data_IF_026285146678
#
_entry.id   IF_026285146678
#
_cell.length_a   1.000
_cell.length_b   1.000
_cell.length_c   1.000
_cell.angle_alpha   90.00
_cell.angle_beta   90.00
_cell.angle_gamma   90.00
#
_symmetry.space_group_name_H-M   'P 1'
#
loop_
_entity.id
_entity.type
_entity.pdbx_description
1 polymer ?
#
# COMPACT_ATOMS: atom_id res chain seq x y z
N UNK A 1 15.76 21.73 -9.47
CA UNK A 1 15.51 22.10 -8.22
C UNK A 1 14.76 21.06 -7.48
N UNK A 2 15.02 20.87 -6.05
CA UNK A 2 13.69 20.50 -5.32
C UNK A 2 12.64 21.56 -4.86
N UNK A 3 11.96 20.86 -4.86
CA UNK A 3 10.52 22.02 -4.46
C UNK A 3 10.99 21.78 -2.82
N UNK A 4 10.65 23.17 -2.05
CA UNK A 4 10.80 23.12 -0.84
C UNK A 4 9.58 22.74 0.13
N UNK A 5 10.09 22.28 1.00
CA UNK A 5 8.97 21.34 1.67
C UNK A 5 7.74 22.13 2.27
N UNK A 6 7.57 23.29 2.21
CA UNK A 6 6.52 24.34 2.78
C UNK A 6 5.45 24.65 1.38
N UNK A 7 6.07 23.75 0.17
CA UNK A 7 5.13 23.99 -0.82
C UNK A 7 3.76 22.45 -1.89
N UNK A 8 3.73 22.83 -1.60
CA UNK A 8 2.60 22.49 -2.40
C UNK A 8 2.98 21.70 -3.99
N UNK A 9 3.09 20.33 -4.80
CA UNK A 9 3.50 20.05 -5.86
C UNK A 9 2.51 19.16 -6.12
N UNK A 10 1.75 19.80 -7.25
CA UNK A 10 0.97 19.19 -8.14
C UNK A 10 1.82 17.80 -9.18
N UNK A 11 1.74 17.02 -10.09
CA UNK A 11 2.12 15.83 -10.67
C UNK A 11 0.53 15.85 -11.63
N UNK A 12 1.33 16.72 -13.15
CA UNK A 12 0.75 16.36 -14.72
C UNK A 12 1.60 15.07 -15.05
N UNK A 13 0.65 13.96 -15.44
CA UNK A 13 1.07 13.50 -15.92
C UNK A 13 0.38 12.68 -17.63
N UNK A 14 0.84 12.05 -18.06
CA UNK A 14 0.50 11.29 -19.52
C UNK A 14 0.78 10.20 -20.09
N UNK A 15 0.29 9.65 -20.83
CA UNK A 15 0.30 8.04 -21.42
C UNK A 15 1.14 8.73 -22.33
N UNK A 16 2.53 8.00 -22.79
CA UNK A 16 2.90 8.46 -24.14
C UNK A 16 3.67 7.19 -24.50
N UNK A 17 3.40 6.83 -25.92
CA UNK A 17 4.61 5.62 -26.78
C UNK A 17 6.43 5.56 -26.14
N UNK A 18 6.56 5.01 -25.82
CA UNK A 18 8.02 5.28 -24.94
C UNK A 18 9.35 5.64 -26.21
N UNK A 19 8.85 5.22 -27.43
CA UNK A 19 9.27 5.42 -28.92
C UNK A 19 9.08 7.01 -29.14
N UNK A 20 8.33 8.02 -28.79
CA UNK A 20 8.02 9.35 -29.59
C UNK A 20 8.10 10.02 -27.82
N UNK A 21 8.33 9.87 -26.81
CA UNK A 21 8.37 10.73 -25.52
C UNK A 21 9.49 11.79 -25.60
N UNK A 22 10.48 11.72 -26.81
CA UNK A 22 11.56 12.56 -26.26
C UNK A 22 10.67 13.61 -28.08
N UNK A 23 9.90 13.41 -28.78
CA UNK A 23 9.59 14.04 -29.51
C UNK A 23 8.38 14.81 -28.79
N UNK A 24 7.48 14.18 -28.06
CA UNK A 24 6.31 14.53 -27.41
C UNK A 24 6.77 15.48 -25.98
N UNK A 25 8.35 15.54 -25.69
CA UNK A 25 8.41 16.24 -24.55
C UNK A 25 8.79 17.69 -25.56
N UNK A 26 9.50 17.66 -26.73
CA UNK A 26 9.77 19.45 -27.20
C UNK A 26 7.79 20.02 -27.79
N UNK A 27 7.02 18.74 -28.12
CA UNK A 27 5.62 19.56 -28.76
C UNK A 27 5.36 20.08 -27.42
N UNK A 28 4.94 19.45 -26.21
CA UNK A 28 4.65 19.61 -25.30
C UNK A 28 4.85 20.83 -24.45
N UNK A 29 6.29 21.24 -24.51
CA UNK A 29 6.88 22.75 -24.33
C UNK A 29 6.76 23.74 -24.60
N UNK A 30 6.65 23.55 -26.41
CA UNK A 30 6.37 24.22 -27.42
C UNK A 30 4.90 24.78 -27.30
N UNK A 31 4.07 24.05 -27.17
CA UNK A 31 2.64 24.33 -27.37
C UNK A 31 1.64 24.32 -26.06
N UNK A 32 2.10 23.13 -25.30
CA UNK A 32 0.63 23.03 -24.14
C UNK A 32 1.22 23.77 -22.69
N UNK A 33 3.09 23.45 -22.79
CA UNK A 33 3.33 25.15 -21.36
C UNK A 33 2.93 26.43 -21.37
N UNK A 34 2.12 27.16 -22.67
CA UNK A 34 1.95 28.19 -22.49
C UNK A 34 0.28 28.23 -22.39
N UNK A 35 -0.27 27.43 -22.40
CA UNK A 35 -1.82 27.01 -22.45
C UNK A 35 -2.12 26.70 -21.00
N UNK A 36 -1.03 25.66 -20.22
CA UNK A 36 -0.88 25.28 -19.24
C UNK A 36 -0.48 26.38 -17.92
N UNK A 37 0.51 27.53 -19.00
CA UNK A 37 0.34 28.78 -18.01
C UNK A 37 -0.56 29.77 -17.49
N UNK A 38 -2.10 29.43 -18.25
CA UNK A 38 -2.99 30.33 -18.29
C UNK A 38 -3.70 29.74 -17.04
N UNK A 39 -3.72 28.65 -16.72
CA UNK A 39 -4.21 27.89 -15.68
C UNK A 39 -3.01 28.04 -13.97
N UNK A 40 -2.12 28.74 -14.22
CA UNK A 40 -1.29 29.11 -13.10
C UNK A 40 -0.20 27.88 -12.98
N UNK A 41 -0.02 27.23 -14.11
CA UNK A 41 0.88 25.82 -14.17
C UNK A 41 1.96 26.57 -15.10
N UNK A 42 3.09 27.46 -14.30
CA UNK A 42 4.09 27.56 -15.14
C UNK A 42 5.46 26.94 -14.18
N UNK A 43 6.63 26.97 -15.10
CA UNK A 43 8.03 26.01 -14.49
C UNK A 43 8.01 24.98 -14.46
N UNK A 44 7.28 23.82 -14.87
CA UNK A 44 7.09 22.60 -14.89
C UNK A 44 8.24 21.83 -14.87
N UNK A 45 8.64 21.08 -13.52
CA UNK A 45 9.91 20.46 -13.63
C UNK A 45 10.18 19.25 -13.67
N UNK A 46 11.08 18.34 -14.35
CA UNK A 46 10.49 16.91 -14.19
C UNK A 46 10.66 16.30 -12.94
N UNK A 47 10.24 14.87 -12.97
CA UNK A 47 10.22 14.22 -11.86
C UNK A 47 11.10 13.98 -11.04
N UNK A 48 12.17 13.97 -10.20
CA UNK A 48 13.08 13.28 -9.73
C UNK A 48 13.29 12.30 -9.41
N UNK A 49 12.16 11.50 -9.23
CA UNK A 49 11.91 9.96 -9.60
C UNK A 49 11.86 9.28 -11.01
N UNK A 50 12.52 8.03 -11.22
CA UNK A 50 12.46 7.75 -11.98
C UNK A 50 10.60 7.44 -12.25
N UNK A 51 10.71 6.66 -13.93
CA UNK A 51 9.20 6.85 -14.50
C UNK A 51 9.22 5.70 -15.48
N UNK A 52 8.00 5.54 -15.42
CA UNK A 52 7.83 4.25 -16.44
C UNK A 52 7.97 4.85 -18.07
N UNK A 53 9.02 3.72 -18.71
CA UNK A 53 9.36 4.39 -20.29
C UNK A 53 7.99 5.11 -21.16
N UNK A 54 6.75 5.00 -20.44
CA UNK A 54 5.47 4.95 -21.02
C UNK A 54 5.08 6.31 -20.74
N UNK A 55 5.74 6.63 -19.40
CA UNK A 55 4.79 8.05 -18.63
C UNK A 55 5.60 9.24 -18.73
N UNK A 56 5.10 10.28 -19.51
CA UNK A 56 5.55 11.62 -19.52
C UNK A 56 4.87 12.55 -18.32
N UNK A 57 5.59 13.31 -17.34
CA UNK A 57 5.25 13.88 -16.31
C UNK A 57 5.76 15.48 -16.12
N UNK A 58 4.85 15.82 -15.88
CA UNK A 58 5.97 17.70 -15.16
C UNK A 58 4.98 18.08 -13.87
N UNK A 59 6.26 18.58 -12.82
CA UNK A 59 5.83 18.81 -11.33
C UNK A 59 5.57 20.45 -11.21
N UNK A 60 4.76 20.45 -10.50
CA UNK A 60 4.15 22.31 -10.68
C UNK A 60 4.16 22.05 -9.15
N UNK A 61 4.61 23.80 -8.30
CA UNK A 61 4.14 24.29 -7.28
C UNK A 61 3.08 24.73 -7.24
N UNK A 62 2.45 24.89 -6.41
CA UNK A 62 1.41 25.57 -6.02
C UNK A 62 1.13 25.73 -5.02
N UNK A 63 0.16 26.87 -4.54
CA UNK A 63 -0.04 27.69 -3.62
C UNK A 63 -0.77 27.10 -1.85
N UNK A 64 -1.47 26.42 -2.38
CA UNK A 64 -2.00 25.22 -1.51
C UNK A 64 -2.81 23.75 -2.13
N UNK A 65 -2.48 22.81 -1.54
CA UNK A 65 -3.54 21.33 -1.59
C UNK A 65 -4.35 21.36 -2.04
N UNK A 66 -5.46 22.13 -1.94
CA UNK A 66 -6.72 22.64 -2.29
C UNK A 66 -6.57 23.53 -3.82
N UNK A 67 -5.77 24.00 -4.55
CA UNK A 67 -5.85 24.26 -5.70
C UNK A 67 -5.01 23.42 -6.37
N UNK A 68 -4.80 22.23 -6.36
CA UNK A 68 -4.75 21.06 -6.78
C UNK A 68 -5.91 20.36 -7.58
N UNK A 69 -7.45 20.40 -7.30
CA UNK A 69 -8.94 20.25 -7.18
C UNK A 69 -8.91 21.08 -8.19
N UNK A 70 -9.31 22.63 -7.80
CA UNK A 70 -9.63 23.60 -8.80
C UNK A 70 -8.91 23.50 -9.73
N UNK A 71 -7.03 23.58 -9.90
CA UNK A 71 -6.78 23.04 -11.33
C UNK A 71 -7.39 22.54 -12.13
N UNK A 72 -7.01 20.91 -11.56
CA UNK A 72 -7.46 20.13 -11.99
C UNK A 72 -9.07 19.54 -12.67
N UNK A 73 -10.16 20.57 -12.11
CA UNK A 73 -11.13 20.66 -13.24
C UNK A 73 -11.32 21.99 -14.11
N UNK A 74 -10.47 22.92 -13.84
CA UNK A 74 -10.17 23.87 -14.89
C UNK A 74 -9.29 23.08 -16.19
N UNK A 75 -8.91 22.67 -16.36
CA UNK A 75 -7.84 21.58 -17.32
C UNK A 75 -9.10 20.94 -18.01
N UNK A 76 -9.89 20.11 -17.12
CA UNK A 76 -10.77 19.17 -17.58
C UNK A 76 -11.77 19.67 -17.94
N UNK A 77 -12.34 21.66 -18.12
CA UNK A 77 -13.47 22.24 -18.99
C UNK A 77 -12.32 22.99 -19.36
N UNK A 78 -11.09 22.87 -20.33
CA UNK A 78 -10.43 23.46 -21.26
C UNK A 78 -10.60 23.03 -22.75
N UNK A 79 -11.84 23.52 -23.35
CA UNK A 79 -11.70 22.90 -24.70
C UNK A 79 -10.53 23.09 -25.85
N UNK A 80 -9.77 24.34 -25.56
CA UNK A 80 -8.38 23.96 -25.89
C UNK A 80 -7.45 22.88 -26.10
N UNK A 81 -7.21 22.96 -24.41
CA UNK A 81 -6.87 21.09 -23.96
C UNK A 81 -7.27 20.42 -24.81
N UNK A 82 -8.51 19.86 -24.80
CA UNK A 82 -9.01 18.93 -24.92
C UNK A 82 -9.15 18.36 -26.32
N UNK A 83 -9.57 19.93 -27.52
CA UNK A 83 -8.66 19.38 -28.94
C UNK A 83 -7.27 19.19 -28.90
N UNK A 84 -6.57 19.13 -28.02
CA UNK A 84 -4.99 18.98 -28.47
C UNK A 84 -4.90 17.66 -28.21
N UNK A 85 -5.74 17.24 -27.06
CA UNK A 85 -5.64 15.78 -26.48
C UNK A 85 -6.27 14.79 -27.95
N UNK A 86 -7.68 14.80 -28.07
CA UNK A 86 -7.94 14.64 -29.44
C UNK A 86 -6.89 14.43 -30.16
N UNK A 87 -6.26 15.60 -30.80
CA UNK A 87 -5.75 15.73 -31.85
C UNK A 87 -3.55 14.51 -31.46
N UNK A 88 -3.47 14.55 -30.66
CA UNK A 88 -2.44 13.70 -29.94
C UNK A 88 -2.81 12.27 -30.29
N UNK A 89 -3.87 12.15 -30.24
CA UNK A 89 -4.80 10.59 -29.77
C UNK A 89 -4.79 10.11 -31.45
N UNK A 90 -5.37 10.80 -32.78
CA UNK A 90 -5.05 10.32 -33.51
C UNK A 90 -3.10 10.53 -34.22
N UNK A 91 -2.79 11.14 -33.40
CA UNK A 91 -1.07 11.49 -34.36
C UNK A 91 -0.39 10.09 -33.43
N UNK A 92 -0.33 9.86 -32.07
CA UNK A 92 0.30 8.80 -31.20
C UNK A 92 -0.03 7.41 -31.43
N UNK A 93 -1.97 7.50 -31.22
CA UNK A 93 -2.16 6.44 -31.38
C UNK A 93 -3.02 5.43 -32.15
N UNK A 94 -3.30 5.78 -33.26
CA UNK A 94 -3.30 5.66 -34.46
C UNK A 94 -4.31 5.43 -34.92
N UNK A 95 -5.57 5.83 -33.69
CA UNK A 95 -7.13 5.15 -34.07
C UNK A 95 -7.98 6.13 -33.15
N UNK A 96 -9.23 6.72 -33.68
CA UNK A 96 -10.11 7.54 -33.44
C UNK A 96 -10.68 6.84 -31.80
N UNK A 97 -9.68 6.76 -30.96
CA UNK A 97 -9.84 6.75 -29.33
C UNK A 97 -10.56 7.24 -28.97
N UNK A 98 -11.63 7.03 -28.54
CA UNK A 98 -12.64 7.89 -27.71
C UNK A 98 -12.08 7.39 -26.19
N UNK A 99 -11.35 7.92 -25.85
CA UNK A 99 -10.25 7.48 -24.98
C UNK A 99 -10.02 9.19 -24.04
N UNK A 100 -11.03 9.24 -22.67
CA UNK A 100 -11.61 10.15 -21.86
C UNK A 100 -10.51 11.12 -21.54
N UNK A 101 -10.88 12.73 -21.71
CA UNK A 101 -9.15 13.40 -21.23
C UNK A 101 -9.13 12.79 -20.07
N UNK A 102 -9.60 12.29 -18.43
CA UNK A 102 -9.26 11.46 -17.32
C UNK A 102 -8.22 10.29 -17.85
N UNK A 103 -8.72 9.38 -19.01
CA UNK A 103 -8.06 8.51 -18.98
C UNK A 103 -6.46 8.49 -19.30
N UNK A 104 -6.05 9.83 -20.21
CA UNK A 104 -5.11 10.45 -20.50
C UNK A 104 -4.33 11.10 -19.95
N UNK A 105 -4.60 11.96 -19.51
CA UNK A 105 -4.12 13.32 -18.54
C UNK A 105 -4.22 13.47 -16.59
N UNK A 106 -3.43 12.79 -16.29
CA UNK A 106 -3.32 12.66 -14.97
C UNK A 106 -3.00 13.94 -14.36
N UNK A 107 -3.48 14.46 -13.59
CA UNK A 107 -3.44 15.75 -12.28
C UNK A 107 -3.80 15.20 -11.19
N UNK A 108 -2.42 15.89 -10.38
CA UNK A 108 -3.31 15.07 -8.86
C UNK A 108 -2.24 15.59 -7.95
N UNK A 109 -2.04 15.53 -6.76
CA UNK A 109 -1.21 15.11 -5.86
C UNK A 109 0.33 14.54 -5.68
N UNK A 110 1.48 15.34 -5.86
CA UNK A 110 2.72 14.32 -5.65
C UNK A 110 3.67 15.05 -4.56
N UNK A 111 3.64 15.98 -3.62
CA UNK A 111 4.02 16.07 -2.95
C UNK A 111 3.16 17.02 -1.52
N UNK A 112 3.10 17.15 -0.63
CA UNK A 112 1.90 17.99 -0.44
C UNK A 112 2.41 18.43 1.33
N UNK A 113 2.37 19.49 1.85
CA UNK A 113 2.71 19.32 2.98
C UNK A 113 1.57 19.28 4.03
N UNK A 114 1.91 18.60 5.70
CA UNK A 114 0.92 17.88 5.95
C UNK A 114 0.31 18.88 7.26
N UNK A 115 0.47 19.84 7.00
CA UNK A 115 -0.07 21.20 8.22
C UNK A 115 -0.06 20.66 9.32
N UNK A 116 -0.98 21.22 10.15
CA UNK A 116 -0.82 20.69 11.68
C UNK A 116 -1.41 19.43 12.06
N UNK A 117 -1.93 18.86 11.56
CA UNK A 117 -3.01 17.65 11.39
C UNK A 117 -4.39 18.75 11.86
N UNK A 118 -5.41 17.85 12.45
CA UNK A 118 -6.66 18.42 12.82
C UNK A 118 -5.97 17.86 14.39
N UNK A 119 -6.06 18.63 15.53
CA UNK A 119 -6.13 17.92 17.05
C UNK A 119 -7.77 17.81 17.30
N UNK A 120 -7.67 16.67 18.20
CA UNK A 120 -8.67 16.08 18.47
C UNK A 120 -8.90 15.52 19.87
N UNK A 121 -9.60 15.15 20.53
CA UNK A 121 -9.55 14.38 21.71
C UNK A 121 -9.67 13.06 21.75
N UNK A 122 -9.00 12.17 22.63
CA UNK A 122 -8.94 10.59 22.33
C UNK A 122 -9.84 10.37 22.95
N UNK A 123 -10.97 9.26 22.03
CA UNK A 123 -12.14 8.33 22.46
C UNK A 123 -11.78 7.92 23.73
N UNK A 124 -12.52 6.73 24.59
CA UNK A 124 -12.07 6.10 26.12
C UNK A 124 -11.27 4.65 25.74
N UNK A 125 -10.02 4.99 26.56
CA UNK A 125 -9.22 3.95 25.82
C UNK A 125 -7.64 4.81 27.27
N UNK A 126 -6.96 3.50 27.52
CA UNK A 126 -5.97 3.52 28.91
C UNK A 126 -5.35 4.44 29.03
N UNK A 127 -4.88 5.20 27.68
CA UNK A 127 -3.69 6.98 28.02
C UNK A 127 -4.30 6.97 26.77
N UNK A 128 -4.82 8.11 26.13
CA UNK A 128 -4.19 9.84 25.22
C UNK A 128 -4.96 10.48 25.66
N UNK A 129 -4.63 11.91 25.79
CA UNK A 129 -5.47 13.09 25.88
C UNK A 129 -5.68 13.44 24.75
N UNK A 130 -5.50 13.21 23.48
CA UNK A 130 -5.08 14.11 22.09
C UNK A 130 -4.64 13.07 20.81
N UNK A 131 -5.25 12.97 20.15
CA UNK A 131 -5.15 13.14 18.24
C UNK A 131 -4.56 14.00 17.41
N UNK A 132 -3.74 13.82 17.10
CA UNK A 132 -3.23 14.66 15.99
C UNK A 132 -3.83 13.64 14.56
N UNK A 133 -4.79 14.12 13.90
CA UNK A 133 -5.57 13.65 13.11
C UNK A 133 -4.95 14.19 11.59
N UNK A 134 -4.27 13.30 10.60
CA UNK A 134 -4.19 14.26 9.03
C UNK A 134 -5.59 12.90 7.99
N UNK A 135 -6.11 13.39 7.17
CA UNK A 135 -6.99 13.23 6.21
C UNK A 135 -6.33 13.67 4.93
N UNK A 136 -7.63 13.56 3.84
CA UNK A 136 -7.43 13.67 2.52
C UNK A 136 -7.13 15.33 2.24
N UNK A 137 -8.01 16.31 3.03
CA UNK A 137 -7.53 17.50 3.43
C UNK A 137 -6.04 18.08 4.16
N UNK A 138 -5.38 16.97 4.81
CA UNK A 138 -3.94 17.09 5.15
C UNK A 138 -2.95 16.61 4.02
N UNK A 139 -3.47 16.26 2.76
CA UNK A 139 -2.61 15.45 1.85
C UNK A 139 -2.35 14.50 1.70
N UNK A 140 -3.43 13.26 2.52
CA UNK A 140 -3.37 12.11 2.35
C UNK A 140 -4.28 11.66 0.65
N UNK A 141 -3.53 10.50 0.40
CA UNK A 141 -4.25 10.50 -1.56
C UNK A 141 -5.74 9.92 -0.84
N UNK A 142 -5.89 9.14 -0.13
CA UNK A 142 -7.48 8.26 0.30
C UNK A 142 -7.69 8.56 1.77
N UNK A 143 -8.65 7.97 2.71
CA UNK A 143 -8.95 7.96 3.45
C UNK A 143 -8.60 6.51 4.71
N UNK A 144 -8.40 5.70 3.15
CA UNK A 144 -8.60 4.37 3.55
C UNK A 144 -7.01 3.73 3.33
N UNK A 145 -6.78 3.19 4.80
CA UNK A 145 -5.33 3.02 4.92
C UNK A 145 -5.18 1.47 5.72
N UNK A 146 -4.69 0.43 4.67
CA UNK A 146 -4.54 -0.52 4.81
C UNK A 146 -3.15 -1.22 5.90
N UNK A 147 -2.18 -0.71 5.55
CA UNK A 147 -0.78 -0.78 6.37
C UNK A 147 0.00 0.20 6.76
N UNK A 148 0.22 0.17 7.89
CA UNK A 148 1.61 1.50 8.16
C UNK A 148 2.97 0.96 8.30
N UNK A 149 4.21 1.27 7.74
CA UNK A 149 4.93 0.95 8.18
C UNK A 149 5.90 1.68 7.97
N UNK A 150 6.93 1.65 9.71
CA UNK A 150 8.18 3.01 9.73
C UNK A 150 9.32 2.43 9.29
N UNK A 151 10.17 2.92 8.89
CA UNK A 151 11.20 2.60 7.77
C UNK A 151 12.66 2.83 9.09
N UNK A 152 14.01 2.20 8.13
CA UNK A 152 14.69 2.51 8.98
C UNK A 152 15.33 3.89 9.20
N UNK A 153 14.91 4.19 8.56
CA UNK A 153 15.19 5.96 8.04
C UNK A 153 14.09 6.95 9.14
N UNK A 154 13.15 5.96 10.15
CA UNK A 154 12.27 6.77 10.14
C UNK A 154 10.89 7.63 9.51
N UNK A 155 10.81 6.88 8.65
CA UNK A 155 9.81 7.57 7.58
C UNK A 155 8.83 6.96 7.79
N UNK A 156 7.38 7.10 7.51
CA UNK A 156 6.42 6.18 7.46
C UNK A 156 5.61 5.93 6.30
N UNK A 157 5.52 4.80 5.48
CA UNK A 157 5.01 4.32 4.78
C UNK A 157 3.33 4.07 5.00
N UNK A 158 2.50 4.78 3.87
CA UNK A 158 1.29 4.24 4.47
C UNK A 158 0.55 3.79 3.23
N UNK A 159 0.25 2.64 3.19
CA UNK A 159 -0.63 1.58 2.00
C UNK A 159 -1.93 2.06 1.73
N UNK A 160 -2.26 2.17 0.86
CA UNK A 160 -3.96 3.20 0.80
C UNK A 160 -4.49 2.63 -0.58
N UNK A 161 -5.94 2.34 -0.12
CA UNK A 161 -6.37 2.07 -1.08
C UNK A 161 -7.15 3.24 -2.55
N UNK A 162 -6.79 2.66 -3.40
CA UNK A 162 -6.74 3.55 -4.78
C UNK A 162 -5.94 4.57 -4.80
N UNK A 163 -5.06 5.00 -3.65
CA UNK A 163 -4.28 6.41 -3.60
C UNK A 163 -2.49 6.28 -3.55
N UNK A 164 -2.43 4.62 -3.97
CA UNK A 164 -0.80 4.22 -4.12
C UNK A 164 -0.27 4.20 -2.42
N UNK A 165 0.87 4.38 -2.59
CA UNK A 165 1.48 4.37 -1.79
C UNK A 165 2.14 5.83 -1.02
N UNK A 166 1.72 6.12 0.33
CA UNK A 166 2.03 7.60 0.40
C UNK A 166 3.35 7.91 1.76
N UNK A 167 4.28 8.35 1.41
CA UNK A 167 5.67 8.66 2.51
C UNK A 167 5.26 9.35 3.32
N UNK A 168 5.35 9.70 4.61
CA UNK A 168 5.10 10.78 5.63
C UNK A 168 7.15 10.79 5.69
N UNK A 169 7.56 12.09 6.21
CA UNK A 169 8.32 12.05 6.49
C UNK A 169 8.77 13.37 7.68
N UNK A 170 7.52 13.34 8.41
CA UNK A 170 7.17 14.44 9.14
C UNK A 170 7.05 15.65 8.87
N UNK A 171 6.66 16.37 7.92
CA UNK A 171 6.35 17.50 7.28
C UNK A 171 5.55 17.22 5.89
N UNK A 172 6.04 16.49 5.12
CA UNK A 172 5.12 16.16 4.33
C UNK A 172 4.82 15.18 3.84
N UNK A 173 3.54 14.94 3.24
CA UNK A 173 2.96 13.77 2.33
C UNK A 173 3.44 13.67 0.75
N UNK A 174 4.01 12.47 0.35
CA UNK A 174 4.50 12.15 -0.83
C UNK A 174 4.13 10.79 -1.11
N UNK A 175 3.22 11.00 -2.55
CA UNK A 175 2.83 9.74 -3.15
C UNK A 175 3.61 9.07 -4.32
N UNK A 176 3.58 8.11 -4.32
CA UNK A 176 3.61 7.14 -5.02
C UNK A 176 2.77 6.33 -5.76
N UNK A 177 2.32 6.34 -7.07
CA UNK A 177 1.59 6.03 -8.10
C UNK A 177 2.13 4.84 -9.39
N UNK A 178 1.11 4.61 -9.53
CA UNK A 178 1.57 3.46 -11.01
C UNK A 178 2.43 4.62 -12.04
N UNK A 179 2.18 5.69 -11.71
CA UNK A 179 3.31 6.51 -12.24
C UNK A 179 4.24 6.70 -12.29
N UNK A 180 4.99 6.31 -10.65
CA UNK A 180 6.14 6.01 -10.27
C UNK A 180 6.47 4.60 -10.91
N UNK A 181 5.79 3.54 -11.04
CA UNK A 181 6.46 2.60 -11.67
C UNK A 181 5.96 0.76 -10.41
N UNK A 182 4.98 1.46 -9.87
CA UNK A 182 3.63 0.81 -8.71
C UNK A 182 2.98 -0.35 -9.35
N UNK A 183 2.70 -1.14 -9.30
CA UNK A 183 2.20 -2.46 -10.24
C UNK A 183 0.33 -1.66 -10.30
N UNK A 184 0.13 -1.36 -9.35
CA UNK A 184 -0.97 -1.08 -8.87
C UNK A 184 -1.09 0.40 -7.74
N UNK A 185 -2.54 1.36 -7.64
CA UNK A 185 -2.45 2.24 -6.97
C UNK A 185 -3.23 1.43 -5.73
N UNK A 186 -3.76 0.57 -5.20
CA UNK A 186 -4.45 -0.12 -4.22
C UNK A 186 -3.74 -1.32 -3.57
N UNK A 187 -2.68 -0.55 -2.50
CA UNK A 187 -1.57 -1.35 -1.66
C UNK A 187 -2.26 -1.47 -0.27
N UNK A 188 -2.26 -3.28 -0.30
CA UNK A 188 -2.39 -3.82 0.98
C UNK A 188 -1.36 -4.02 2.15
N UNK A 189 -0.67 -4.09 1.84
CA UNK A 189 0.68 -4.63 3.02
C UNK A 189 2.07 -3.47 2.56
N UNK A 190 2.75 -3.43 3.32
CA UNK A 190 4.20 -3.01 3.42
C UNK A 190 5.13 -3.32 4.26
N UNK A 191 6.71 -4.10 4.05
CA UNK A 191 7.52 -4.65 4.47
C UNK A 191 8.91 -4.14 4.02
N UNK A 192 9.91 -3.51 5.33
CA UNK A 192 11.21 -2.80 4.98
C UNK A 192 11.77 -4.64 5.13
N UNK A 193 12.66 -5.03 3.95
CA UNK A 193 13.25 -5.66 4.18
C UNK A 193 14.78 -5.23 4.67
N UNK A 194 15.23 -6.44 5.27
CA UNK A 194 17.03 -5.75 5.91
C UNK A 194 18.22 -5.56 5.47
N UNK A 195 17.61 -5.58 3.89
CA UNK A 195 18.80 -4.86 2.87
C UNK A 195 18.38 -3.60 2.79
N UNK A 196 16.99 -2.88 2.98
CA UNK A 196 16.66 -1.75 3.10
C UNK A 196 15.93 -1.64 1.88
N UNK A 197 15.10 -2.41 1.48
CA UNK A 197 14.03 -2.48 0.27
C UNK A 197 12.79 -2.46 0.40
N UNK A 198 12.25 -1.79 0.22
CA UNK A 198 10.82 -1.87 0.42
C UNK A 198 9.46 -2.27 -0.52
N UNK A 199 8.92 -3.60 0.18
CA UNK A 199 8.15 -4.16 -0.47
C UNK A 199 6.65 -3.78 -0.09
N UNK A 200 6.28 -3.88 -1.41
CA UNK A 200 4.66 -3.08 -1.09
C UNK A 200 3.59 -4.20 -1.42
N UNK A 201 2.83 -5.01 -1.29
CA UNK A 201 1.54 -6.14 -1.94
C UNK A 201 0.33 -5.60 -2.35
N UNK A 202 0.16 -5.03 -3.69
CA UNK A 202 -0.43 -4.84 -4.07
C UNK A 202 -1.66 -5.77 -4.78
N UNK A 203 -3.06 -5.34 -4.37
CA UNK A 203 -4.10 -6.15 -4.44
C UNK A 203 -5.50 -5.63 -3.79
N UNK A 204 -6.37 -5.68 -4.06
CA UNK A 204 -7.65 -5.25 -3.33
C UNK A 204 -8.74 -6.01 -3.30
N UNK A 205 -9.31 -6.29 -1.92
CA UNK A 205 -10.44 -7.70 -2.18
C UNK A 205 -11.33 -7.37 -2.83
N UNK A 206 -11.79 -6.56 -3.27
CA UNK A 206 -12.84 -6.34 -4.19
C UNK A 206 -12.83 -6.74 -5.97
N UNK A 207 -11.29 -6.68 -6.14
CA UNK A 207 -10.85 -6.34 -7.40
C UNK A 207 -10.42 -8.11 -7.57
N UNK A 208 -10.59 -8.57 -8.69
CA UNK A 208 -10.93 -10.21 -9.00
C UNK A 208 -9.81 -10.68 -9.54
N UNK A 209 -8.39 -9.57 -9.56
CA UNK A 209 -7.25 -9.72 -9.78
C UNK A 209 -6.40 -8.73 -9.56
N UNK A 210 -5.25 -9.32 -8.73
CA UNK A 210 -4.58 -8.97 -7.90
C UNK A 210 -3.45 -8.37 -9.04
N UNK A 211 -2.56 -7.56 -8.19
CA UNK A 211 -1.11 -6.80 -9.31
C UNK A 211 0.00 -7.36 -8.97
N UNK A 212 0.12 -8.25 -8.24
CA UNK A 212 1.75 -8.51 -7.74
C UNK A 212 2.16 -7.97 -6.64
N UNK A 213 3.96 -8.23 -5.61
CA UNK A 213 4.15 -7.39 -5.42
C UNK A 213 5.12 -6.41 -5.98
N UNK A 214 5.35 -5.22 -5.40
CA UNK A 214 6.84 -4.33 -5.78
C UNK A 214 7.38 -4.19 -4.59
N UNK A 215 8.84 -4.47 -5.44
CA UNK A 215 9.73 -4.14 -4.68
C UNK A 215 10.58 -2.41 -5.13
N UNK A 216 10.95 -1.79 -4.07
CA UNK A 216 11.46 -0.47 -4.08
C UNK A 216 13.42 -0.36 -3.83
N UNK A 217 14.06 -0.18 -4.67
CA UNK A 217 15.49 0.21 -4.09
C UNK A 217 15.53 1.74 -3.28
N UNK A 218 14.45 2.61 -3.38
CA UNK A 218 14.91 3.96 -3.39
C UNK A 218 14.87 4.57 -4.74
N UNK A 219 14.69 4.10 -5.71
CA UNK A 219 15.15 4.90 -7.19
C UNK A 219 13.88 4.24 -8.23
N UNK A 220 13.74 2.93 -8.40
CA UNK A 220 13.12 2.60 -9.13
C UNK A 220 11.77 1.07 -8.42
N UNK A 221 10.75 0.96 -9.04
CA UNK A 221 9.83 -0.05 -8.32
C UNK A 221 10.56 -1.28 -9.70
N UNK A 222 10.38 -2.60 -9.09
CA UNK A 222 10.29 -3.33 -9.57
C UNK A 222 9.17 -4.34 -9.01
N UNK A 223 8.45 -5.48 -10.47
CA UNK A 223 6.93 -5.84 -9.85
C UNK A 223 7.41 -7.78 -10.42
N UNK A 224 6.92 -8.04 -9.32
CA UNK A 224 6.79 -9.72 -9.27
C UNK A 224 5.30 -9.81 -9.49
N UNK A 225 4.97 -10.97 -10.23
CA UNK A 225 3.80 -11.74 -10.50
C UNK A 225 3.82 -12.66 -10.35
N UNK A 226 2.49 -13.85 -10.78
CA UNK A 226 2.07 -14.82 -11.59
C UNK A 226 3.36 -15.41 -12.48
N UNK A 227 3.17 -14.04 -13.77
CA UNK A 227 4.50 -14.42 -14.44
C UNK A 227 5.94 -14.94 -14.08
N UNK A 228 6.19 -13.96 -13.01
CA UNK A 228 7.59 -15.23 -12.12
C UNK A 228 7.65 -15.50 -11.19
N UNK A 229 6.65 -16.67 -11.04
CA UNK A 229 6.23 -17.79 -10.07
C UNK A 229 5.68 -17.57 -9.27
N UNK A 230 4.96 -16.19 -8.40
CA UNK A 230 4.42 -16.10 -7.82
C UNK A 230 3.23 -16.65 -7.79
N UNK A 231 2.85 -17.25 -6.17
CA UNK A 231 1.12 -18.39 -6.50
C UNK A 231 0.52 -17.35 -6.74
N UNK A 232 -0.05 -16.36 -6.31
CA UNK A 232 -1.17 -15.45 -6.86
C UNK A 232 -1.21 -14.23 -6.69
N UNK A 233 -0.96 -13.00 -7.68
CA UNK A 233 -0.79 -11.57 -7.53
C UNK A 233 -1.89 -10.67 -6.58
N UNK A 234 -2.26 -11.73 -5.68
CA UNK A 234 -3.21 -10.84 -4.82
C UNK A 234 -2.39 -11.06 -3.16
N UNK A 235 -1.74 -9.66 -2.82
CA UNK A 235 -0.73 -10.28 -1.30
C UNK A 235 -1.88 -9.42 -0.03
N UNK A 236 -1.19 -9.93 0.84
CA UNK A 236 -2.37 -9.56 1.73
C UNK A 236 -1.57 -9.55 3.30
N UNK A 237 -0.74 -10.38 3.39
CA UNK A 237 0.89 -9.96 4.01
C UNK A 237 1.83 -10.48 3.61
N UNK A 238 2.94 -9.37 4.27
CA UNK A 238 4.85 -9.61 3.86
C UNK A 238 5.43 -9.70 5.31
N UNK A 239 6.37 -10.50 5.62
CA UNK A 239 7.19 -10.64 6.27
C UNK A 239 8.47 -11.48 5.70
N UNK A 240 9.46 -10.49 6.20
CA UNK A 240 10.74 -11.53 6.73
C UNK A 240 11.26 -12.21 7.50
N UNK A 241 11.84 -13.44 7.65
CA UNK A 241 12.42 -14.53 8.35
C UNK A 241 13.60 -13.93 8.65
N UNK A 242 14.01 -14.47 9.67
CA UNK A 242 15.43 -14.69 10.51
C UNK A 242 16.34 -15.29 9.08
N UNK A 243 16.10 -16.18 8.33
CA UNK A 243 16.85 -16.76 7.21
C UNK A 243 17.25 -15.74 6.06
N UNK A 244 16.64 -14.44 6.53
CA UNK A 244 16.36 -13.62 4.78
C UNK A 244 15.36 -13.51 4.06
N UNK A 245 14.28 -15.06 4.09
CA UNK A 245 13.57 -15.15 3.80
C UNK A 245 12.25 -14.00 3.26
N UNK A 246 11.32 -13.94 2.42
CA UNK A 246 10.51 -12.48 2.40
C UNK A 246 9.52 -13.88 2.07
N UNK A 247 8.52 -13.75 2.92
CA UNK A 247 7.44 -14.87 3.19
C UNK A 247 5.97 -13.86 2.13
N UNK A 248 5.33 -14.06 1.04
CA UNK A 248 4.46 -13.38 0.59
C UNK A 248 2.92 -14.27 0.73
N UNK A 249 2.04 -13.78 2.05
CA UNK A 249 0.60 -14.06 2.05
C UNK A 249 0.00 -13.74 0.63
N UNK A 250 -0.70 -15.22 -0.33
CA UNK A 250 -1.34 -14.55 -1.36
C UNK A 250 -3.13 -14.56 -1.38
N UNK A 251 -3.85 -15.11 -2.10
CA UNK A 251 -4.81 -15.61 -1.96
C UNK A 251 -5.36 -16.87 -2.30
N UNK A 252 -4.05 -17.57 -2.67
CA UNK A 252 -3.97 -19.10 -2.86
C UNK A 252 -2.86 -19.66 -2.59
N UNK A 253 -2.80 -19.31 -1.72
CA UNK A 253 -1.02 -19.71 -1.05
C UNK A 253 0.13 -19.21 -0.56
N UNK A 254 0.95 -19.93 0.61
CA UNK A 254 2.10 -18.94 1.03
C UNK A 254 3.60 -19.15 -0.32
N UNK A 255 3.96 -17.97 -0.22
CA UNK A 255 5.05 -17.75 -1.72
C UNK A 255 6.06 -17.25 -0.94
N UNK A 256 7.66 -18.11 -0.72
CA UNK A 256 8.57 -17.75 -0.32
C UNK A 256 9.72 -17.38 -1.50
N UNK A 257 10.07 -16.37 -1.32
CA UNK A 257 11.29 -15.59 -1.94
C UNK A 257 12.54 -15.71 -1.21
N UNK A 258 13.11 -16.36 -2.20
CA UNK A 258 14.58 -16.65 -1.47
C UNK A 258 15.40 -16.95 -2.30
N UNK A 259 16.85 -16.14 -2.76
CA UNK A 259 17.85 -16.01 -4.10
C UNK A 259 17.24 -15.63 -5.38
N UNK A 260 15.98 -14.88 -5.50
CA UNK A 260 15.87 -14.48 -6.86
C UNK A 260 14.49 -15.62 -7.40
N UNK A 261 14.28 -16.38 -6.60
CA UNK A 261 12.95 -17.96 -6.67
C UNK A 261 11.85 -17.36 -5.94
N UNK A 262 10.93 -18.02 -6.43
CA UNK A 262 9.59 -18.05 -5.73
C UNK A 262 9.31 -19.99 -5.45
N UNK A 263 9.07 -20.14 -4.49
CA UNK A 263 8.41 -21.53 -4.02
C UNK A 263 7.15 -20.90 -2.99
N UNK A 264 6.09 -21.64 -3.75
CA UNK A 264 4.84 -21.28 -3.09
C UNK A 264 3.93 -22.60 -2.77
N UNK A 265 3.39 -22.81 -1.57
CA UNK A 265 2.71 -23.87 -0.84
C UNK A 265 1.23 -23.75 -0.78
N UNK A 266 0.75 -24.54 -0.86
CA UNK A 266 -0.88 -24.82 -1.07
C UNK A 266 -1.39 -25.37 -0.12
N UNK A 267 -3.11 -25.44 0.18
CA UNK A 267 -3.73 -26.18 0.99
C UNK A 267 -3.39 -27.58 0.42
N UNK A 268 -3.09 -28.53 -0.19
CA UNK A 268 -2.07 -29.95 -0.70
C UNK A 268 -0.87 -29.95 -0.26
N UNK A 269 0.11 -28.64 0.20
CA UNK A 269 1.46 -28.90 1.11
C UNK A 269 0.80 -28.98 2.57
N UNK A 270 -0.15 -29.01 3.17
CA UNK A 270 -0.75 -28.61 4.40
C UNK A 270 -1.03 -27.52 4.96
N UNK A 271 -1.36 -26.35 4.50
CA UNK A 271 -1.86 -24.93 5.07
C UNK A 271 -3.25 -25.75 5.09
N UNK A 272 -3.80 -24.98 6.57
CA UNK A 272 -5.43 -25.14 6.58
C UNK A 272 -6.24 -24.55 5.65
N UNK A 273 -5.71 -23.59 4.74
CA UNK A 273 -6.38 -22.42 4.07
C UNK A 273 -5.60 -21.65 2.90
N UNK A 274 -6.12 -21.65 1.65
CA UNK A 274 -5.11 -20.94 0.75
C UNK A 274 -5.36 -19.28 1.05
N UNK A 275 -6.34 -19.00 1.05
CA UNK A 275 -6.74 -17.12 1.81
C UNK A 275 -5.85 -17.01 2.98
N UNK A 276 -4.69 -16.32 3.32
CA UNK A 276 -3.71 -16.07 3.88
C UNK A 276 -4.42 -14.67 4.72
N UNK A 277 -3.72 -14.11 5.77
CA UNK A 277 -4.08 -13.34 6.57
C UNK A 277 -3.33 -12.33 7.15
N UNK A 278 -2.06 -13.07 7.85
CA UNK A 278 -1.24 -13.08 8.71
C UNK A 278 -0.32 -14.01 8.70
N UNK A 279 0.56 -13.21 9.02
CA UNK A 279 2.11 -14.08 8.97
C UNK A 279 2.99 -13.56 10.00
N UNK A 280 3.12 -14.13 11.20
CA UNK A 280 4.39 -13.49 12.27
C UNK A 280 4.97 -15.10 12.28
N UNK A 281 6.67 -14.37 12.62
CA UNK A 281 7.27 -15.17 13.07
C UNK A 281 7.93 -14.90 14.61
N UNK A 282 7.93 -16.20 15.47
CA UNK A 282 8.50 -16.44 16.88
C UNK A 282 10.10 -16.38 17.16
N UNK A 283 10.30 -15.67 18.03
CA UNK A 283 11.69 -15.71 19.08
C UNK A 283 12.49 -16.87 18.69
N UNK A 284 11.62 -17.98 18.65
CA UNK A 284 11.91 -19.69 18.37
C UNK A 284 12.29 -19.88 16.60
N UNK A 285 11.97 -18.92 16.09
CA UNK A 285 11.97 -19.29 14.22
C UNK A 285 10.66 -19.85 13.81
N UNK A 286 9.43 -19.56 14.45
CA UNK A 286 8.35 -20.55 14.13
C UNK A 286 8.10 -19.89 13.12
N UNK A 287 7.49 -19.70 11.77
CA UNK A 287 6.53 -19.38 11.26
C UNK A 287 5.19 -19.53 11.57
N UNK A 288 4.25 -18.98 12.23
CA UNK A 288 2.90 -18.60 12.68
C UNK A 288 2.07 -18.47 10.96
N UNK A 289 0.64 -18.76 10.43
CA UNK A 289 0.61 -18.67 9.56
C UNK A 289 -0.93 -18.21 10.08
N UNK A 290 -1.76 -16.75 10.13
CA UNK A 290 -3.13 -16.88 10.49
C UNK A 290 -4.00 -17.26 8.15
N UNK A 291 -5.16 -17.91 8.82
CA UNK A 291 -5.58 -18.43 7.50
C UNK A 291 -6.74 -17.83 8.04
N UNK A 292 -7.94 -17.71 6.54
CA UNK A 292 -9.48 -17.71 6.78
C UNK A 292 -10.13 -19.04 7.56
N UNK A 293 -9.47 -20.13 7.10
CA UNK A 293 -9.73 -21.33 8.47
C UNK A 293 -8.68 -21.66 9.49
N UNK A 294 -9.07 -20.87 10.85
CA UNK A 294 -7.65 -21.34 11.37
C UNK A 294 -6.26 -20.68 11.58
N UNK A 295 -5.30 -21.33 11.97
CA UNK A 295 -3.81 -20.98 11.94
C UNK A 295 -3.09 -22.23 12.32
N UNK A 296 -1.92 -21.83 11.51
CA UNK A 296 -0.92 -23.35 11.52
C UNK A 296 0.35 -22.46 12.08
N UNK A 297 1.70 -23.64 12.23
CA UNK A 297 2.85 -23.24 12.58
C UNK A 297 3.28 -23.71 11.14
N UNK A 298 4.20 -23.24 10.59
CA UNK A 298 5.52 -23.75 9.62
C UNK A 298 6.95 -24.18 10.19
N UNK A 299 7.49 -24.78 10.36
CA UNK A 299 8.76 -25.24 10.67
C UNK A 299 9.45 -26.46 9.91
N UNK A 300 11.13 -26.39 9.50
CA UNK A 300 12.01 -27.30 8.65
C UNK A 300 10.63 -28.27 7.56
N UNK A 301 10.29 -27.20 7.52
CA UNK A 301 9.31 -27.66 5.75
C UNK A 301 8.29 -28.38 6.35
N UNK A 302 7.64 -28.34 7.55
CA UNK A 302 6.27 -28.88 7.71
C UNK A 302 5.23 -27.93 8.22
N UNK A 303 4.15 -28.01 7.49
CA UNK A 303 2.83 -27.18 8.35
C UNK A 303 2.00 -28.40 9.69
N UNK A 304 1.59 -27.64 10.58
CA UNK A 304 1.36 -28.20 12.09
C UNK A 304 0.30 -27.04 12.12
N UNK A 305 -1.02 -28.01 12.24
CA UNK A 305 -2.64 -27.37 12.83
C UNK A 305 -2.66 -26.82 14.21
N UNK A 306 -3.27 -25.89 14.34
CA UNK A 306 -3.13 -25.54 15.89
C UNK A 306 -4.78 -26.04 16.35
N UNK A 307 -5.07 -27.54 16.31
CA UNK A 307 -6.26 -27.60 16.57
C UNK A 307 -6.37 -28.05 18.13
N UNK A 308 -6.64 -27.30 19.00
CA UNK A 308 -7.08 -26.68 20.68
C UNK A 308 -8.70 -26.60 20.19
N UNK A 309 -9.53 -27.66 21.11
CA UNK A 309 -10.80 -27.23 21.20
C UNK A 309 -11.47 -25.85 21.71
N UNK A 310 -10.16 -25.16 22.68
CA UNK A 310 -9.75 -23.87 22.93
C UNK A 310 -9.42 -22.79 22.14
N UNK A 311 -8.54 -22.84 21.85
CA UNK A 311 -8.35 -22.27 20.62
C UNK A 311 -9.38 -21.56 19.64
N UNK A 312 -8.64 -20.79 18.24
CA UNK A 312 -9.71 -20.51 17.79
C UNK A 312 -9.90 -21.44 16.66
N UNK A 313 -9.90 -22.52 16.72
CA UNK A 313 -10.41 -23.30 15.90
C UNK A 313 -10.30 -23.31 14.16
N UNK A 314 -11.70 -23.02 13.65
CA UNK A 314 -11.65 -22.90 12.07
C UNK A 314 -11.78 -21.08 12.29
N UNK A 315 -11.88 -20.20 12.93
CA UNK A 315 -12.28 -18.96 12.56
C UNK A 315 -11.01 -18.55 11.92
N UNK A 316 -11.30 -17.24 11.43
CA UNK A 316 -10.38 -16.33 10.71
C UNK A 316 -9.02 -15.84 11.20
N UNK A 317 -8.07 -15.84 11.20
CA UNK A 317 -7.09 -15.54 12.02
C UNK A 317 -6.30 -13.86 11.33
N UNK A 318 -7.10 -12.87 11.94
CA UNK A 318 -6.36 -11.72 11.48
C UNK A 318 -5.26 -11.03 11.59
N UNK A 319 -4.72 -11.40 12.81
CA UNK A 319 -3.95 -10.63 13.03
C UNK A 319 -2.59 -12.00 14.09
N UNK A 320 -1.97 -11.87 14.14
CA UNK A 320 -0.78 -12.74 15.13
C UNK A 320 0.28 -11.81 15.75
N UNK A 321 0.36 -11.59 17.28
CA UNK A 321 1.92 -11.30 17.37
C UNK A 321 1.92 -12.06 18.76
N UNK A 322 3.53 -11.79 19.35
CA UNK A 322 3.66 -12.67 20.53
C UNK A 322 4.51 -11.65 21.58
N UNK A 323 3.97 -11.83 22.87
CA UNK A 323 4.30 -10.84 23.83
C UNK A 323 5.72 -11.22 24.18
N UNK A 324 5.81 -10.13 25.22
CA UNK A 324 7.79 -10.51 26.31
C UNK A 324 8.01 -11.53 26.62
N UNK A 325 6.40 -12.76 27.08
CA UNK A 325 6.75 -13.70 27.58
C UNK A 325 6.42 -14.57 26.81
N UNK A 326 6.43 -14.93 25.34
CA UNK A 326 6.38 -15.87 24.52
C UNK A 326 5.19 -16.40 24.33
N UNK A 327 3.86 -15.63 25.14
CA UNK A 327 2.57 -16.09 24.56
C UNK A 327 2.11 -15.32 23.52
N UNK A 328 1.37 -15.77 22.69
CA UNK A 328 1.07 -16.12 21.22
C UNK A 328 -0.67 -15.47 20.96
N UNK A 329 -1.16 -13.89 20.60
CA UNK A 329 -1.89 -13.52 20.64
C UNK A 329 -2.67 -13.62 19.13
N UNK A 330 -3.82 -14.15 19.31
CA UNK A 330 -4.50 -14.54 17.69
C UNK A 330 -5.93 -13.43 17.83
N UNK A 331 -5.81 -12.37 16.83
CA UNK A 331 -6.72 -11.45 16.57
C UNK A 331 -7.75 -12.12 15.99
N UNK A 332 -8.64 -12.39 15.86
CA UNK A 332 -9.99 -12.89 14.87
C UNK A 332 -10.56 -12.20 14.36
N UNK A 333 -10.78 -12.48 12.49
CA UNK A 333 -12.21 -12.01 12.08
C UNK A 333 -13.44 -12.04 11.84
N UNK A 334 -14.42 -11.35 11.36
CA UNK A 334 -15.53 -11.68 11.15
C UNK A 334 -16.01 -13.19 10.63
N UNK A 335 -16.76 -13.96 11.41
CA UNK A 335 -17.43 -15.33 10.92
C UNK A 335 -19.14 -15.36 10.73
N UNK A 336 -19.35 -14.71 9.58
CA UNK A 336 -21.30 -14.29 9.89
C UNK A 336 -21.33 -12.91 10.40
N UNK A 337 -21.96 -12.99 11.36
CA UNK A 337 -22.15 -11.32 11.69
C UNK A 337 -21.72 -11.23 13.03
N UNK A 338 -20.59 -11.92 13.41
CA UNK A 338 -19.88 -11.42 14.70
C UNK A 338 -18.36 -12.41 14.05
N UNK A 339 -17.69 -11.28 15.04
CA UNK A 339 -16.10 -11.81 15.39
C UNK A 339 -16.15 -12.60 16.83
N UNK A 340 -15.28 -13.34 16.63
CA UNK A 340 -15.10 -14.31 18.10
C UNK A 340 -13.57 -13.31 19.37
N UNK A 341 -13.26 -12.13 18.52
CA UNK A 341 -12.28 -11.51 19.97
C UNK A 341 -10.98 -12.04 19.74
N UNK A 342 -10.12 -11.73 20.90
CA UNK A 342 -9.01 -12.09 20.76
C UNK A 342 -8.33 -13.71 21.77
N UNK A 343 -7.55 -14.34 21.38
CA UNK A 343 -7.29 -15.54 21.38
C UNK A 343 -5.78 -15.54 22.39
N UNK A 344 -5.30 -15.61 23.80
CA UNK A 344 -4.11 -15.58 24.20
C UNK A 344 -3.60 -17.39 24.39
N UNK A 345 -2.18 -17.36 24.03
CA UNK A 345 -1.67 -19.09 24.14
C UNK A 345 -0.81 -18.99 24.75
N UNK A 346 -0.69 -19.38 25.80
CA UNK A 346 0.92 -19.38 26.82
C UNK A 346 1.59 -20.62 26.34
N UNK A 347 1.44 -21.45 25.41
CA UNK A 347 2.30 -22.76 25.31
C UNK A 347 1.42 -23.85 25.64
N UNK A 348 0.44 -24.21 26.77
CA UNK A 348 -0.29 -25.02 27.57
C UNK A 348 -1.66 -24.82 27.33
N UNK A 349 -2.48 -23.60 27.32
CA UNK A 349 -3.58 -23.38 27.01
C UNK A 349 -3.91 -22.06 26.76
N UNK A 350 -5.31 -22.24 26.17
CA UNK A 350 -5.77 -20.86 25.76
C UNK A 350 -6.77 -20.15 26.85
N UNK A 351 -6.41 -18.48 26.80
CA UNK A 351 -7.67 -17.81 27.03
C UNK A 351 -8.13 -17.01 26.04
N UNK A 352 -9.42 -16.63 26.47
CA UNK A 352 -10.74 -16.22 25.33
C UNK A 352 -11.15 -14.56 26.25
N UNK A 353 -10.68 -14.15 24.86
CA UNK A 353 -11.20 -12.57 25.07
C UNK A 353 -11.82 -11.84 24.23
N UNK A 354 -13.45 -11.34 24.67
CA UNK A 354 -14.34 -10.43 24.19
C UNK A 354 -14.88 -9.17 24.18
N UNK A 355 -16.03 -8.31 24.16
CA UNK A 355 -16.83 -7.48 24.54
C UNK A 355 -16.96 -7.98 25.92
N UNK A 356 -17.12 -9.16 26.52
CA UNK A 356 -17.68 -9.22 27.75
C UNK A 356 -16.34 -9.01 28.64
N UNK A 357 -15.49 -8.85 28.46
CA UNK A 357 -13.83 -8.80 29.02
C UNK A 357 -13.05 -7.55 28.86
N UNK A 358 -14.11 -6.35 28.44
CA UNK A 358 -13.35 -4.91 28.04
C UNK A 358 -13.27 -4.94 26.44
N UNK A 359 -13.03 -5.39 25.50
CA UNK A 359 -12.80 -5.41 23.90
C UNK A 359 -13.79 -4.03 23.29
N UNK A 360 -13.54 -3.06 22.98
CA UNK A 360 -13.91 -2.82 21.95
C UNK A 360 -15.16 -3.22 20.68
N UNK A 361 -14.76 -4.51 20.29
CA UNK A 361 -15.43 -4.88 19.41
C UNK A 361 -14.85 -6.71 19.21
N UNK A 362 -15.48 -7.73 19.42
CA UNK A 362 -14.57 -8.90 19.02
C UNK A 362 -13.99 -9.24 17.35
N UNK A 363 -14.53 -8.11 16.79
CA UNK A 363 -13.16 -8.36 15.34
C UNK A 363 -11.98 -7.70 15.29
N UNK A 364 -11.08 -8.26 15.48
CA UNK A 364 -9.65 -7.87 15.22
C UNK A 364 -8.68 -8.28 14.26
N UNK A 365 -8.55 -6.83 13.86
CA UNK A 365 -8.01 -6.95 12.47
C UNK A 365 -6.13 -6.62 12.56
N UNK A 366 -5.71 -6.21 13.78
CA UNK A 366 -4.40 -6.00 13.73
C UNK A 366 -4.51 -5.82 14.88
N UNK A 367 -2.76 -6.86 15.48
CA UNK A 367 -2.24 -6.90 16.96
C UNK A 367 -0.93 -6.44 16.64
N UNK A 368 -0.87 -4.93 17.97
CA UNK A 368 0.92 -4.16 17.41
C UNK A 368 1.17 -3.86 18.95
N UNK A 369 2.20 -3.86 19.43
CA UNK A 369 3.22 -3.30 20.76
C UNK A 369 3.63 -2.08 20.25
N UNK A 370 3.37 -1.70 22.00
CA UNK A 370 3.64 -0.15 21.74
C UNK A 370 5.32 0.41 22.36
N UNK A 371 5.89 1.10 21.84
CA UNK A 371 7.47 0.98 22.66
C UNK A 371 7.47 0.81 24.27
N UNK A 372 6.43 0.98 25.03
CA UNK A 372 6.40 0.64 26.68
C UNK A 372 5.99 -0.96 26.61
N UNK A 373 5.81 -1.66 25.68
CA UNK A 373 5.44 -2.97 26.10
C UNK A 373 4.31 -3.41 25.65
N UNK A 374 2.99 -2.52 25.29
CA UNK A 374 1.91 -3.50 25.39
C UNK A 374 1.19 -3.19 24.26
#
# INVERSE_FOLDING_TARGET
MAFPRSVAVARLSLWVPAEKRVLFARKFNREWSPLLARHGLVDGQTCPRAEPAHVFSRLYALKSPAAIAEIREALMNDATLTDWICDLGKRYWGYDAEKSMQSILLFGAYSVPAGAGQIERAGAGFQRDVWHSFGIHSGLSTSIVHDVLQDRHRLLWVATQGGGIVRYDGYQFTTFTTRDGLSHDSVACALEDRRGRLWFGTGHWLELYGHGVCRYDGECFETFSRADGLGHNEISALLEDDAGRVWLATTMGLSCYEGGRFTTYYASDGLPHHTIYALFQDDQGVLWIGTRRGVCSYRDSVFTLLSDPCGPGEAPVQAIYADDRGHLWFGTGVVGRYGEGVYRYDGRKFEHFTTADGLAENAVTALLRDHHGR
#
